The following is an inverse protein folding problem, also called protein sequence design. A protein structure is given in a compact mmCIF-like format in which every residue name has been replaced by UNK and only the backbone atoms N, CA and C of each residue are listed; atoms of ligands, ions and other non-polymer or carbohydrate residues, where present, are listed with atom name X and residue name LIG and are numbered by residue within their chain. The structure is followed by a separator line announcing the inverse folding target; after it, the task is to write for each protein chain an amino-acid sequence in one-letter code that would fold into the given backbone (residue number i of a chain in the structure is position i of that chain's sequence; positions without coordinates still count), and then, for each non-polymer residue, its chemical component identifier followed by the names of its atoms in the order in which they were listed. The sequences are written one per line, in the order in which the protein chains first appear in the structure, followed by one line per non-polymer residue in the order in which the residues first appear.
data_IF_372402707299
#
_entry.id   IF_372402707299
#
_cell.length_a   1.000
_cell.length_b   1.000
_cell.length_c   1.000
_cell.angle_alpha   90.00
_cell.angle_beta   90.00
_cell.angle_gamma   90.00
#
_symmetry.space_group_name_H-M   'P 1'
#
loop_
_entity.id
_entity.type
_entity.pdbx_description
1 polymer ?
#
# COMPACT_ATOMS: atom_id res chain seq x y z
N UNK A 1 -7.45 -10.10 12.79
CA UNK A 1 -6.34 -9.39 13.27
C UNK A 1 -5.80 -9.22 12.19
N UNK A 2 -5.69 -7.23 12.22
CA UNK A 2 -4.96 -7.16 10.59
C UNK A 2 -3.81 -7.28 10.89
N UNK A 3 -2.40 -7.69 10.35
CA UNK A 3 -1.37 -7.61 10.59
C UNK A 3 -0.86 -6.44 9.33
N UNK A 4 -0.70 -4.96 9.71
CA UNK A 4 0.15 -4.08 9.16
C UNK A 4 1.23 -3.85 9.71
N UNK A 5 2.13 -3.94 8.32
CA UNK A 5 3.59 -3.11 8.49
C UNK A 5 3.86 -1.72 7.91
N UNK A 6 4.00 -0.44 9.15
CA UNK A 6 4.16 0.72 8.65
C UNK A 6 5.33 0.92 8.51
N UNK A 7 5.92 1.71 7.46
CA UNK A 7 7.03 2.05 7.09
C UNK A 7 7.02 3.88 6.86
N UNK A 8 8.06 4.22 7.97
CA UNK A 8 8.17 6.10 7.71
C UNK A 8 8.68 5.98 6.84
N UNK A 9 8.14 6.95 5.75
CA UNK A 9 8.83 7.81 4.26
C UNK A 9 9.57 8.61 4.83
N UNK A 10 11.01 8.86 4.29
CA UNK A 10 11.80 9.74 4.37
C UNK A 10 11.04 11.20 3.36
N UNK A 11 10.48 12.10 4.03
CA UNK A 11 10.49 13.22 3.55
C UNK A 11 10.41 14.39 4.42
N UNK A 12 10.85 15.82 4.06
CA UNK A 12 11.72 16.92 4.17
C UNK A 12 10.93 17.90 5.14
N UNK A 13 9.19 17.68 4.97
CA UNK A 13 8.23 18.78 5.26
C UNK A 13 7.15 17.49 6.16
N UNK A 14 7.17 17.01 5.81
CA UNK A 14 6.18 15.74 5.91
C UNK A 14 5.99 14.73 7.19
N UNK A 15 5.35 14.26 8.10
CA UNK A 15 5.45 13.27 8.62
C UNK A 15 4.33 11.91 8.05
N UNK A 16 4.90 11.15 6.93
CA UNK A 16 4.12 10.23 6.17
C UNK A 16 4.62 8.73 6.15
N UNK A 17 3.82 7.63 6.75
CA UNK A 17 3.83 6.28 6.53
C UNK A 17 2.91 5.61 5.82
N UNK A 18 3.71 4.75 5.01
CA UNK A 18 3.14 3.59 4.08
C UNK A 18 3.11 2.54 4.67
N UNK A 19 1.99 2.00 4.79
CA UNK A 19 0.76 0.98 5.35
C UNK A 19 1.29 -0.64 4.85
N UNK A 20 1.21 -1.39 4.55
CA UNK A 20 1.63 -2.78 4.05
C UNK A 20 0.40 -3.49 4.89
N UNK A 21 -0.96 -3.83 4.55
CA UNK A 21 -1.70 -4.65 4.91
C UNK A 21 -0.86 -6.19 4.42
N UNK A 22 -0.18 -7.24 5.42
CA UNK A 22 0.38 -8.21 5.22
C UNK A 22 -0.65 -9.49 4.84
N UNK A 23 -1.95 -9.22 5.29
CA UNK A 23 -3.02 -10.56 5.04
C UNK A 23 -3.47 -10.18 3.44
N UNK A 24 -3.90 -8.91 2.65
CA UNK A 24 -4.04 -8.40 1.59
C UNK A 24 -3.00 -8.07 0.98
N UNK A 25 -1.63 -7.64 0.94
CA UNK A 25 -0.60 -7.39 0.53
C UNK A 25 -1.15 -5.70 -0.38
N UNK A 26 -1.71 -5.06 0.21
CA UNK A 26 -2.72 -3.83 -0.33
C UNK A 26 -1.96 -2.68 0.68
N UNK A 27 -1.48 -1.47 -0.13
CA UNK A 27 -0.67 -0.31 0.05
C UNK A 27 -1.34 0.72 0.30
N UNK A 28 -1.05 0.77 1.70
CA UNK A 28 -2.25 2.77 1.56
C UNK A 28 -0.83 3.42 2.21
N UNK A 29 -1.26 4.85 2.61
CA UNK A 29 -0.50 5.89 3.06
C UNK A 29 -1.12 6.46 4.23
N UNK A 30 -0.64 6.84 5.17
CA UNK A 30 -0.90 8.03 6.16
C UNK A 30 -0.20 9.32 6.38
N UNK A 31 -0.85 10.59 6.16
CA UNK A 31 0.26 11.81 6.55
C UNK A 31 -0.39 11.96 7.93
N UNK A 32 0.22 12.64 9.09
CA UNK A 32 0.05 13.38 10.04
C UNK A 32 -0.07 14.56 9.49
N UNK A 33 -1.00 15.58 10.01
CA UNK A 33 -1.47 17.04 9.59
C UNK A 33 -2.01 17.52 10.56
N UNK A 34 -1.19 18.65 10.99
CA UNK A 34 -1.25 19.10 12.56
C UNK A 34 -2.14 18.49 13.42
N UNK A 35 -1.75 16.99 13.97
CA UNK A 35 -1.97 16.01 15.03
C UNK A 35 -3.12 14.87 14.58
N UNK A 36 -3.98 15.77 13.21
CA UNK A 36 -4.51 14.57 12.30
C UNK A 36 -4.52 13.38 11.90
N UNK A 37 -4.44 12.57 11.50
CA UNK A 37 -4.21 11.59 10.49
C UNK A 37 -4.95 11.44 9.49
N UNK A 38 -4.56 11.63 8.06
CA UNK A 38 -5.26 11.81 7.02
C UNK A 38 -5.22 10.33 5.84
N UNK A 39 -6.03 9.54 5.96
CA UNK A 39 -5.40 8.57 4.68
C UNK A 39 -5.66 8.38 3.33
N UNK A 40 -4.46 7.98 2.89
CA UNK A 40 -4.44 7.53 1.22
C UNK A 40 -4.40 6.65 0.87
N UNK A 41 -5.39 5.78 0.05
CA UNK A 41 -5.14 4.71 -1.02
C UNK A 41 -4.46 5.03 -1.65
N UNK A 42 -3.18 3.48 -2.26
CA UNK A 42 -1.94 4.08 -2.96
C UNK A 42 -2.56 4.85 -3.93
N UNK A 43 -4.12 4.32 -4.60
CA UNK A 43 -3.76 5.10 -5.96
C UNK A 43 -4.05 6.95 -5.98
N UNK A 44 -5.07 7.42 -4.60
CA UNK A 44 -5.80 8.78 -4.55
C UNK A 44 -4.50 9.72 -4.08
N UNK A 45 -3.02 8.48 -3.16
CA UNK A 45 -2.06 9.20 -2.82
C UNK A 45 -1.41 10.40 -3.85
N UNK A 46 -0.61 11.43 -2.99
CA UNK A 46 0.29 12.12 -3.89
C UNK A 46 1.41 11.52 -4.29
N UNK A 47 1.88 11.91 -5.42
CA UNK A 47 2.97 10.91 -6.11
C UNK A 47 4.27 10.55 -5.40
N UNK A 48 4.82 11.71 -4.52
CA UNK A 48 5.97 12.17 -4.00
C UNK A 48 5.98 10.56 -3.34
N UNK A 49 4.85 10.16 -2.50
CA UNK A 49 4.75 9.38 -1.22
C UNK A 49 4.82 7.95 -1.67
N UNK A 50 4.90 7.52 -3.67
CA UNK A 50 4.98 6.28 -3.93
C UNK A 50 6.20 6.51 -4.47
N UNK A 51 6.84 7.32 -4.77
CA UNK A 51 8.30 7.69 -5.19
C UNK A 51 9.46 7.36 -4.22
N UNK A 52 8.78 8.43 -2.79
CA UNK A 52 9.55 7.90 -1.75
C UNK A 52 9.77 6.36 -1.23
N UNK A 53 8.18 6.02 -0.78
CA UNK A 53 8.32 4.13 -0.53
C UNK A 53 9.28 3.93 -1.36
N UNK A 54 9.22 3.63 -3.14
CA UNK A 54 10.25 3.26 -3.74
C UNK A 54 11.29 3.12 -3.65
N UNK A 55 12.13 4.41 -3.05
CA UNK A 55 13.05 4.70 -3.40
C UNK A 55 13.76 4.25 -2.00
N UNK A 56 13.00 4.11 -0.83
CA UNK A 56 13.66 3.84 0.42
C UNK A 56 13.75 1.98 0.27
N UNK A 57 12.85 1.71 -0.66
CA UNK A 57 12.88 -0.30 -0.80
C UNK A 57 13.30 -0.52 -1.80
N UNK A 58 14.14 0.17 -2.49
CA UNK A 58 15.21 0.06 -3.84
C UNK A 58 16.26 -0.80 -3.56
N UNK A 59 16.93 -0.93 -2.58
CA UNK A 59 17.47 -1.84 -2.06
C UNK A 59 17.22 -3.06 -1.48
N UNK A 60 15.86 -3.31 -1.16
CA UNK A 60 15.59 -4.81 -1.00
C UNK A 60 15.22 -5.69 -2.39
N UNK A 61 15.07 -4.54 -3.92
CA UNK A 61 14.19 -5.00 -4.73
C UNK A 61 15.32 -6.32 -5.57
N UNK A 62 14.75 -7.66 -5.78
CA UNK A 62 15.85 -8.17 -6.64
C UNK A 62 15.77 -7.85 -8.35
N UNK A 63 16.84 -7.97 -8.85
CA UNK A 63 17.35 -7.62 -10.24
C UNK A 63 16.00 -8.15 -11.61
N UNK A 64 15.93 -9.26 -11.06
CA UNK A 64 14.95 -9.68 -11.80
C UNK A 64 13.41 -10.60 -11.27
N UNK A 65 12.28 -10.43 -11.16
CA UNK A 65 10.98 -11.26 -10.68
C UNK A 65 11.05 -12.63 -11.67
N UNK A 66 11.13 -13.41 -10.24
CA UNK A 66 10.53 -14.90 -10.85
C UNK A 66 9.35 -15.52 -11.04
N UNK A 67 8.50 -14.41 -10.67
CA UNK A 67 6.67 -14.43 -11.10
C UNK A 67 6.38 -15.59 -9.68
N UNK A 68 5.37 -15.02 -9.34
CA UNK A 68 4.61 -16.10 -8.00
C UNK A 68 2.96 -15.85 -8.77
N UNK A 69 2.76 -16.49 -9.51
CA UNK A 69 1.35 -16.82 -9.99
C UNK A 69 0.12 -17.40 -8.92
N UNK A 70 0.36 -17.37 -7.52
CA UNK A 70 0.10 -18.05 -6.37
C UNK A 70 -0.42 -17.00 -5.44
N UNK A 71 0.68 -15.34 -5.73
CA UNK A 71 0.04 -14.48 -5.22
C UNK A 71 -1.39 -14.13 -5.18
N UNK A 72 -1.93 -13.60 -4.36
CA UNK A 72 -3.56 -13.43 -3.92
C UNK A 72 -4.62 -13.33 -5.10
N UNK A 73 -3.40 -12.11 -6.33
CA UNK A 73 -4.32 -11.48 -7.38
C UNK A 73 -4.80 -12.61 -8.24
N UNK A 74 -4.77 -14.39 -7.73
CA UNK A 74 -5.85 -14.77 -8.64
C UNK A 74 -6.26 -15.95 -7.39
N UNK A 75 -6.35 -15.40 -6.69
CA UNK A 75 -7.44 -16.15 -5.39
C UNK A 75 -8.42 -15.45 -5.55
N UNK A 76 -10.01 -16.88 -6.46
CA UNK A 76 -11.23 -16.43 -6.44
C UNK A 76 -11.81 -15.65 -5.71
N UNK A 77 -11.42 -15.59 -4.01
CA UNK A 77 -12.00 -15.18 -2.95
C UNK A 77 -11.60 -13.74 -3.03
N UNK A 78 -10.48 -13.38 -3.59
CA UNK A 78 -9.92 -11.68 -3.36
C UNK A 78 -10.45 -11.22 -4.60
N UNK A 79 -10.29 -12.06 -5.87
CA UNK A 79 -10.82 -11.61 -7.22
C UNK A 79 -12.72 -10.71 -6.56
N UNK A 80 -13.33 -12.00 -5.75
CA UNK A 80 -14.89 -11.68 -5.73
C UNK A 80 -15.07 -10.72 -4.54
N UNK A 81 -14.44 -10.44 -3.90
CA UNK A 81 -13.75 -9.22 -2.71
C UNK A 81 -13.79 -8.14 -3.70
N UNK A 82 -12.84 -8.28 -4.57
CA UNK A 82 -12.64 -7.06 -5.23
C UNK A 82 -13.23 -6.83 -6.18
N UNK A 83 -14.50 -7.60 -6.94
CA UNK A 83 -15.45 -7.23 -7.69
C UNK A 83 -16.47 -6.38 -6.87
N UNK A 84 -16.64 -6.72 -5.49
CA UNK A 84 -18.00 -6.23 -4.34
C UNK A 84 -17.27 -4.82 -4.42
N UNK A 85 -16.34 -5.01 -3.70
CA UNK A 85 -15.63 -3.35 -3.50
C UNK A 85 -15.83 -2.37 -4.68
N UNK A 86 -15.44 -2.90 -6.02
CA UNK A 86 -15.32 -1.98 -6.95
C UNK A 86 -16.90 -1.93 -7.54
N UNK A 87 -18.09 -2.63 -6.82
CA UNK A 87 -19.40 -1.79 -7.25
C UNK A 87 -20.15 -1.46 -5.77
N UNK A 88 -20.10 -0.42 -5.94
CA UNK A 88 -21.14 0.15 -4.01
C UNK A 88 -22.78 0.08 -4.03
N UNK A 89 -23.03 -0.65 -5.16
CA UNK A 89 -24.05 -0.34 -5.63
C UNK A 89 -24.93 -1.66 -5.15
N UNK A 90 -24.67 -2.61 -4.81
CA UNK A 90 -25.04 -3.81 -3.72
C UNK A 90 -25.32 -3.61 -2.32
#
# INVERSE_FOLDING_TARGET
MIYQAPINLSMSDKTVQAIIDLDTGLIGFSELVHGETIEFTYKESPVAYREALLNQLSSLFAEKSLGNFKISRKNQRVMEAQKILSNPSL
#
